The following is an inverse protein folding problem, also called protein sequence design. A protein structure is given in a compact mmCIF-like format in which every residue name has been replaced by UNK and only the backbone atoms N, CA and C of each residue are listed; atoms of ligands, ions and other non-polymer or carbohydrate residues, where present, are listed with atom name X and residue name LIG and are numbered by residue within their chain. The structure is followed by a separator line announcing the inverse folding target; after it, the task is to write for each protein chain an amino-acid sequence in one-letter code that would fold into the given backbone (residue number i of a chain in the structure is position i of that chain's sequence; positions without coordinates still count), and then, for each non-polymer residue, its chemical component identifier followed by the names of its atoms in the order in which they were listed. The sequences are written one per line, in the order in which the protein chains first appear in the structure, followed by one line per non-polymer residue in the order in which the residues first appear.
data_IF_290218477053
#
_entry.id   IF_290218477053
#
_cell.length_a   1.000
_cell.length_b   1.000
_cell.length_c   1.000
_cell.angle_alpha   90.00
_cell.angle_beta   90.00
_cell.angle_gamma   90.00
#
_symmetry.space_group_name_H-M   'P 1'
#
loop_
_entity.id
_entity.type
_entity.pdbx_description
1 polymer ?
#
# COMPACT_ATOMS: atom_id res chain seq x y z
N UNK A 1 22.96 -9.54 -16.67
CA UNK A 1 24.51 -10.00 -17.00
C UNK A 1 24.43 -11.45 -16.34
N UNK A 2 24.92 -12.74 -16.65
CA UNK A 2 25.31 -13.49 -16.47
C UNK A 2 26.10 -13.57 -15.32
N UNK A 3 25.35 -15.04 -14.37
CA UNK A 3 25.88 -14.52 -12.72
C UNK A 3 26.82 -16.01 -12.96
N UNK A 4 28.22 -15.84 -12.73
CA UNK A 4 29.57 -16.46 -13.00
C UNK A 4 29.86 -16.81 -11.60
N UNK A 5 29.16 -17.75 -10.27
CA UNK A 5 29.77 -18.11 -9.41
C UNK A 5 31.45 -19.35 -8.88
N UNK A 6 32.00 -18.67 -8.55
CA UNK A 6 33.58 -18.95 -8.51
C UNK A 6 33.30 -20.06 -6.84
N UNK A 7 33.51 -21.25 -7.01
CA UNK A 7 33.66 -22.17 -6.36
C UNK A 7 35.11 -22.38 -5.38
N UNK A 8 35.32 -22.31 -4.04
CA UNK A 8 36.55 -22.67 -3.35
C UNK A 8 37.71 -23.66 -3.94
N UNK A 9 37.25 -24.41 -4.76
CA UNK A 9 38.35 -25.47 -5.53
C UNK A 9 38.71 -24.77 -7.06
N UNK A 10 38.33 -23.51 -7.08
CA UNK A 10 38.58 -22.70 -8.05
C UNK A 10 37.82 -23.06 -9.33
N UNK A 11 36.88 -23.85 -9.74
CA UNK A 11 35.74 -24.09 -10.39
C UNK A 11 34.87 -22.92 -10.73
N UNK A 12 34.29 -22.43 -12.19
CA UNK A 12 33.29 -21.54 -12.42
C UNK A 12 31.86 -22.36 -12.71
N UNK A 13 31.19 -21.81 -12.39
CA UNK A 13 29.85 -22.26 -12.73
C UNK A 13 29.00 -21.15 -13.27
N UNK A 14 28.21 -21.23 -14.40
CA UNK A 14 27.35 -20.23 -15.08
C UNK A 14 25.99 -20.63 -14.18
N UNK A 15 25.52 -19.60 -13.94
CA UNK A 15 24.14 -19.59 -13.32
C UNK A 15 23.11 -18.93 -14.29
N UNK A 16 23.72 -18.51 -15.47
CA UNK A 16 22.81 -17.53 -16.39
C UNK A 16 22.44 -16.43 -15.36
N UNK A 17 21.05 -16.11 -15.69
CA UNK A 17 21.16 -14.57 -15.27
C UNK A 17 19.94 -14.49 -13.56
N UNK A 18 20.40 -15.87 -13.50
CA UNK A 18 19.30 -16.46 -11.91
C UNK A 18 19.75 -17.40 -11.33
N UNK A 19 20.42 -17.65 -10.06
CA UNK A 19 20.81 -18.55 -9.26
C UNK A 19 20.40 -18.38 -8.08
N UNK A 20 20.24 -19.99 -7.76
CA UNK A 20 19.79 -19.66 -5.89
C UNK A 20 20.95 -20.21 -4.99
N UNK A 21 21.72 -19.20 -4.09
CA UNK A 21 22.68 -19.34 -3.00
C UNK A 21 22.11 -19.68 -2.04
N UNK A 22 22.63 -21.26 -1.49
CA UNK A 22 22.19 -22.06 -0.33
C UNK A 22 23.26 -21.48 0.77
N UNK A 23 22.84 -21.13 1.41
CA UNK A 23 23.44 -21.25 2.96
C UNK A 23 22.57 -22.09 4.14
N UNK A 24 24.16 -23.07 4.36
CA UNK A 24 23.87 -24.17 4.97
C UNK A 24 24.56 -24.15 6.45
N UNK A 25 25.09 -22.78 6.89
CA UNK A 25 26.37 -22.07 7.79
C UNK A 25 25.42 -20.81 7.99
N UNK A 26 26.38 -20.58 9.23
CA UNK A 26 26.06 -19.06 9.59
C UNK A 26 26.42 -18.16 8.74
N UNK A 27 27.61 -18.03 8.59
CA UNK A 27 28.03 -17.22 7.63
C UNK A 27 28.72 -17.87 6.62
N UNK A 28 28.44 -17.17 4.91
CA UNK A 28 28.80 -17.90 3.83
C UNK A 28 29.37 -16.67 2.66
N UNK A 29 30.54 -17.40 1.90
CA UNK A 29 31.06 -15.85 1.20
C UNK A 29 30.84 -16.83 -0.12
N UNK A 30 30.19 -15.61 -1.24
CA UNK A 30 30.24 -16.33 -2.58
C UNK A 30 30.82 -15.25 -3.55
N UNK A 31 31.60 -15.60 -4.33
CA UNK A 31 32.59 -14.90 -5.36
C UNK A 31 32.12 -14.70 -6.89
N UNK A 32 31.54 -13.83 -7.30
CA UNK A 32 31.10 -13.72 -8.73
C UNK A 32 32.11 -13.15 -9.14
N UNK A 33 32.43 -13.19 -10.78
CA UNK A 33 33.85 -12.99 -11.39
C UNK A 33 33.11 -12.72 -12.87
N UNK A 34 33.86 -12.06 -13.70
CA UNK A 34 33.53 -11.52 -14.64
C UNK A 34 32.29 -10.26 -14.44
N UNK A 35 32.79 -9.42 -13.86
CA UNK A 35 31.41 -8.70 -13.27
C UNK A 35 32.14 -7.39 -13.99
N UNK A 36 31.62 -6.36 -14.77
CA UNK A 36 32.59 -5.34 -15.57
C UNK A 36 32.30 -3.91 -14.46
N UNK A 37 31.41 -3.66 -13.82
CA UNK A 37 30.73 -3.00 -13.33
C UNK A 37 30.37 -3.11 -12.04
N UNK A 38 30.32 -2.15 -10.79
CA UNK A 38 29.72 -2.45 -10.15
C UNK A 38 28.18 -2.96 -9.95
N UNK A 39 27.54 -3.84 -9.53
CA UNK A 39 26.33 -4.70 -9.89
C UNK A 39 25.01 -3.85 -8.70
N UNK A 40 23.96 -3.81 -9.04
CA UNK A 40 22.72 -3.97 -8.22
C UNK A 40 22.50 -4.89 -8.11
N UNK A 41 22.20 -5.41 -7.11
CA UNK A 41 22.07 -6.88 -6.56
C UNK A 41 20.20 -7.10 -6.46
N UNK A 42 19.71 -8.20 -6.98
CA UNK A 42 18.51 -8.76 -6.89
C UNK A 42 18.27 -9.71 -6.01
N UNK A 43 18.48 -9.62 -4.59
CA UNK A 43 18.33 -10.23 -3.82
C UNK A 43 17.13 -10.84 -3.44
N UNK A 44 16.87 -12.34 -2.29
CA UNK A 44 15.52 -12.73 -2.18
C UNK A 44 14.30 -13.13 -3.04
N UNK A 45 14.74 -12.96 -4.10
CA UNK A 45 14.27 -13.29 -5.79
C UNK A 45 12.44 -14.17 -5.22
N UNK A 46 11.37 -13.96 -5.66
CA UNK A 46 10.07 -14.73 -5.66
C UNK A 46 9.81 -14.80 -4.09
N UNK A 47 10.36 -14.47 -3.08
CA UNK A 47 10.51 -14.40 -1.53
C UNK A 47 10.97 -15.96 -1.15
N UNK A 48 12.43 -16.29 -1.83
CA UNK A 48 12.95 -17.76 -1.68
C UNK A 48 12.94 -17.92 -0.25
N UNK A 49 12.92 -17.12 0.92
CA UNK A 49 13.07 -17.59 2.05
C UNK A 49 12.41 -16.73 2.97
N UNK A 50 11.55 -17.49 3.90
CA UNK A 50 10.49 -16.78 4.79
C UNK A 50 12.03 -16.14 5.99
N UNK A 51 12.56 -14.64 5.49
CA UNK A 51 13.45 -14.28 6.37
C UNK A 51 13.47 -12.54 6.17
N UNK A 52 13.89 -12.14 7.39
CA UNK A 52 14.02 -10.47 7.63
C UNK A 52 15.41 -10.69 6.71
N UNK A 53 15.36 -9.81 5.74
CA UNK A 53 16.98 -9.50 4.84
C UNK A 53 17.31 -7.74 5.34
N UNK A 54 18.83 -8.09 5.68
CA UNK A 54 19.28 -6.62 5.81
C UNK A 54 20.09 -6.61 4.41
N UNK A 55 20.84 -5.61 3.83
CA UNK A 55 21.52 -5.46 2.81
C UNK A 55 22.57 -4.25 3.07
N UNK A 56 23.91 -4.41 3.65
CA UNK A 56 24.28 -3.49 3.77
C UNK A 56 25.28 -2.99 2.14
N UNK A 57 25.42 -1.28 2.53
CA UNK A 57 25.74 -0.69 1.21
C UNK A 57 24.70 -0.43 -0.22
N UNK A 58 23.49 -1.11 0.01
CA UNK A 58 22.11 -0.94 -0.54
C UNK A 58 22.09 0.72 -0.27
N UNK A 59 21.88 1.65 -1.80
CA UNK A 59 21.65 3.33 -1.23
C UNK A 59 20.01 3.15 -2.19
N UNK A 60 19.51 4.33 -1.92
CA UNK A 60 18.12 4.60 -2.66
C UNK A 60 18.29 5.17 -4.12
N UNK A 61 19.32 5.21 -4.36
CA UNK A 61 19.46 5.00 -6.46
C UNK A 61 19.46 3.57 -6.68
N UNK A 62 19.55 2.15 -6.17
CA UNK A 62 19.70 1.17 -5.84
C UNK A 62 18.23 0.32 -6.04
N UNK A 63 18.02 0.96 -5.03
CA UNK A 63 16.13 0.39 -5.01
C UNK A 63 15.39 1.14 -5.89
N UNK A 64 15.28 2.30 -6.15
CA UNK A 64 15.02 2.94 -7.59
C UNK A 64 15.48 2.66 -9.02
N UNK A 65 16.41 2.09 -9.09
CA UNK A 65 16.81 1.39 -10.20
C UNK A 65 16.26 -0.45 -9.85
N UNK A 66 15.78 -1.18 -8.92
CA UNK A 66 15.14 -1.86 -8.92
C UNK A 66 13.58 -2.02 -9.06
N UNK A 67 12.78 -0.91 -8.54
CA UNK A 67 11.54 -0.63 -8.69
C UNK A 67 11.35 -0.45 -10.59
N UNK A 68 11.99 0.02 -10.75
CA UNK A 68 12.11 0.66 -12.48
C UNK A 68 12.33 -0.42 -13.18
N UNK A 69 13.24 -1.22 -13.14
CA UNK A 69 13.87 -2.46 -13.76
C UNK A 69 14.18 -3.48 -13.58
N UNK A 70 14.08 -4.14 -12.36
CA UNK A 70 14.37 -6.13 -11.60
C UNK A 70 13.65 -6.79 -13.14
N UNK A 71 14.13 -7.71 -13.38
CA UNK A 71 13.49 -8.34 -14.03
C UNK A 71 11.95 -9.82 -13.45
N UNK A 72 13.21 -9.47 -11.53
CA UNK A 72 11.86 -9.73 -10.87
C UNK A 72 10.35 -9.28 -10.25
N UNK A 73 9.63 -9.18 -10.43
CA UNK A 73 8.34 -8.53 -10.22
C UNK A 73 8.28 -8.67 -8.61
N UNK A 74 8.59 -9.29 -7.99
CA UNK A 74 8.21 -9.50 -6.42
C UNK A 74 9.39 -8.42 -5.93
N UNK A 75 10.71 -8.11 -6.54
CA UNK A 75 11.52 -7.62 -5.87
C UNK A 75 11.05 -6.17 -6.56
N UNK A 76 10.56 -5.63 -7.56
CA UNK A 76 9.86 -4.66 -8.27
C UNK A 76 8.90 -4.15 -6.97
N UNK A 77 8.30 -4.85 -6.95
CA UNK A 77 7.32 -4.12 -5.63
C UNK A 77 8.46 -3.96 -4.83
N UNK A 78 9.10 -5.15 -3.91
CA UNK A 78 9.71 -4.48 -2.84
C UNK A 78 10.68 -3.63 -2.44
N UNK A 79 11.13 -3.55 -3.52
CA UNK A 79 11.80 -2.00 -3.67
C UNK A 79 10.97 -0.78 -3.75
N UNK A 80 9.70 -0.67 -4.17
CA UNK A 80 8.77 0.39 -4.20
C UNK A 80 8.57 0.30 -2.49
N UNK A 81 7.74 -0.96 -2.29
CA UNK A 81 7.36 -0.79 -0.37
C UNK A 81 8.31 -0.02 0.39
N UNK A 82 10.05 -1.02 0.23
CA UNK A 82 11.02 0.10 0.89
C UNK A 82 11.20 1.66 0.68
N UNK A 83 11.13 1.61 -0.15
CA UNK A 83 11.56 3.29 -0.82
C UNK A 83 9.85 4.34 0.12
N UNK A 84 8.84 3.45 -0.61
CA UNK A 84 7.52 4.50 0.14
C UNK A 84 7.70 4.38 1.38
N UNK A 85 8.04 3.14 2.52
CA UNK A 85 8.23 2.94 3.64
C UNK A 85 9.06 4.13 4.52
N UNK A 86 10.18 4.07 4.05
CA UNK A 86 11.49 5.07 4.44
C UNK A 86 10.62 6.37 3.98
N UNK A 87 9.76 6.66 2.85
CA UNK A 87 9.66 7.82 2.86
C UNK A 87 8.83 8.69 3.93
N UNK A 88 7.31 7.77 3.87
CA UNK A 88 6.74 7.88 4.99
C UNK A 88 6.77 8.10 6.21
N UNK A 89 7.80 7.36 6.81
CA UNK A 89 8.60 7.27 8.04
C UNK A 89 9.35 8.33 8.09
N UNK A 90 10.18 9.14 6.87
CA UNK A 90 10.88 10.14 7.11
C UNK A 90 9.50 11.38 7.30
N UNK A 91 9.07 11.41 6.75
CA UNK A 91 7.65 12.58 5.92
C UNK A 91 6.99 12.58 7.74
N UNK A 92 6.45 11.50 8.17
CA UNK A 92 5.98 11.68 9.78
C UNK A 92 6.87 11.93 10.58
N UNK A 93 7.75 11.86 10.83
CA UNK A 93 9.24 12.35 11.62
C UNK A 93 9.07 13.98 11.77
N UNK A 94 9.25 14.11 10.76
CA UNK A 94 9.73 15.45 9.95
C UNK A 94 7.75 16.54 10.48
N UNK A 95 7.19 16.06 10.27
CA UNK A 95 5.60 16.77 10.06
C UNK A 95 5.27 16.50 12.24
N UNK A 96 5.75 15.43 12.33
CA UNK A 96 5.77 15.08 14.12
C UNK A 96 6.27 16.08 14.96
N UNK A 97 7.67 16.71 14.49
CA UNK A 97 8.77 17.44 15.50
C UNK A 97 7.77 19.24 15.10
N UNK A 98 6.93 19.44 13.86
CA UNK A 98 6.31 20.88 13.61
C UNK A 98 4.91 20.94 14.83
N UNK A 99 4.78 20.30 15.45
CA UNK A 99 3.64 20.62 16.03
C UNK A 99 2.20 20.29 16.12
N UNK A 100 1.48 20.23 16.89
CA UNK A 100 0.39 19.32 16.73
C UNK A 100 -0.84 20.23 15.88
N UNK A 101 -0.49 20.52 14.86
CA UNK A 101 -1.63 21.03 14.24
C UNK A 101 -1.36 19.60 12.82
N UNK A 102 -2.99 19.38 12.75
CA UNK A 102 -3.27 18.45 12.13
C UNK A 102 -4.03 18.66 10.45
N UNK A 103 -4.05 19.95 10.62
CA UNK A 103 -4.28 20.19 9.25
C UNK A 103 -4.05 19.84 7.80
N UNK A 104 -4.52 19.84 6.43
CA UNK A 104 -4.09 19.11 5.21
C UNK A 104 -2.69 20.21 5.18
N UNK A 105 -3.07 21.49 5.10
CA UNK A 105 -2.25 22.39 4.60
C UNK A 105 -1.01 22.53 5.62
N UNK A 106 -0.65 22.78 6.83
CA UNK A 106 0.31 22.59 7.66
C UNK A 106 0.86 20.86 7.70
N UNK A 107 0.47 19.70 7.45
CA UNK A 107 0.66 18.72 7.31
C UNK A 107 1.86 19.27 5.31
N UNK A 108 1.30 19.50 4.70
CA UNK A 108 1.84 19.70 3.34
C UNK A 108 3.10 20.63 3.55
N UNK A 109 2.56 22.19 3.99
CA UNK A 109 3.79 22.68 4.31
C UNK A 109 5.03 21.87 5.02
N UNK A 110 5.27 20.97 6.34
CA UNK A 110 5.80 20.11 6.33
C UNK A 110 6.63 19.40 5.96
N UNK A 111 5.88 18.58 4.95
CA UNK A 111 6.48 16.68 4.60
C UNK A 111 6.87 17.90 2.89
N UNK A 112 6.34 19.01 2.44
CA UNK A 112 7.28 19.57 1.27
C UNK A 112 8.96 20.00 2.02
N UNK A 113 8.72 20.93 3.44
CA UNK A 113 10.14 21.27 3.49
C UNK A 113 10.89 19.72 3.80
N UNK A 114 10.33 18.56 4.44
CA UNK A 114 11.26 17.86 4.56
C UNK A 114 11.72 17.04 3.37
N UNK A 115 11.32 17.62 2.11
CA UNK A 115 12.01 16.98 1.06
C UNK A 115 10.78 16.52 0.21
N UNK A 116 9.33 16.50 0.33
CA UNK A 116 8.70 16.10 -0.21
C UNK A 116 8.72 14.08 -0.57
N UNK A 117 7.83 14.51 -1.93
CA UNK A 117 7.54 13.43 -2.47
C UNK A 117 8.99 13.18 -3.51
N UNK A 118 10.52 12.39 -3.79
CA UNK A 118 11.43 12.15 -4.58
C UNK A 118 11.00 12.12 -6.13
N UNK A 119 11.25 13.04 -6.86
CA UNK A 119 11.32 12.78 -8.22
C UNK A 119 11.49 11.36 -9.17
N UNK A 120 12.99 10.82 -8.45
CA UNK A 120 13.28 9.13 -8.82
C UNK A 120 12.05 8.29 -8.58
N UNK A 121 11.27 8.49 -7.19
CA UNK A 121 10.41 7.67 -7.06
C UNK A 121 8.87 8.02 -7.89
N UNK A 122 8.93 9.24 -8.18
CA UNK A 122 7.51 9.34 -9.51
C UNK A 122 8.07 8.97 -10.71
N UNK A 123 9.06 9.14 -11.20
CA UNK A 123 10.43 8.63 -12.21
C UNK A 123 9.72 6.88 -12.27
N UNK A 124 10.43 6.34 -11.14
CA UNK A 124 10.20 4.80 -11.06
C UNK A 124 8.77 4.22 -11.43
N UNK A 125 8.09 4.77 -10.63
CA UNK A 125 6.38 4.51 -10.92
C UNK A 125 5.84 4.35 -11.91
N UNK A 126 6.19 5.83 -12.82
CA UNK A 126 5.75 5.77 -13.85
C UNK A 126 6.02 4.78 -15.16
N UNK A 127 7.52 4.66 -14.86
CA UNK A 127 8.22 3.70 -15.78
C UNK A 127 7.80 2.06 -15.32
N UNK A 128 7.63 2.00 -14.54
CA UNK A 128 6.54 0.54 -14.10
C UNK A 128 5.05 0.69 -14.60
N UNK A 129 4.17 2.06 -14.65
CA UNK A 129 2.80 2.07 -15.14
C UNK A 129 2.72 1.49 -16.42
N UNK A 130 4.13 2.36 -17.00
CA UNK A 130 4.26 2.30 -18.86
C UNK A 130 4.94 1.51 -19.07
N UNK A 131 5.29 0.54 -18.29
CA UNK A 131 6.12 -1.05 -18.68
C UNK A 131 4.72 -1.85 -19.29
N UNK A 132 4.83 -2.47 -20.83
CA UNK A 132 3.99 -3.11 -21.35
C UNK A 132 3.75 -4.61 -21.47
N UNK A 133 5.42 -5.26 -20.69
CA UNK A 133 5.16 -5.89 -20.49
C UNK A 133 4.62 -6.99 -18.65
N UNK A 134 4.87 -5.59 -17.86
CA UNK A 134 3.86 -6.14 -16.68
C UNK A 134 2.35 -6.34 -16.95
N UNK A 135 1.92 -7.55 -16.03
CA UNK A 135 0.31 -7.78 -15.72
C UNK A 135 -0.58 -6.52 -14.71
N UNK A 136 -1.48 -5.93 -15.40
CA UNK A 136 -2.16 -4.73 -14.85
C UNK A 136 -2.04 -5.76 -13.16
N UNK A 137 -2.18 -6.78 -12.49
CA UNK A 137 -2.91 -6.78 -11.58
C UNK A 137 -1.46 -6.43 -10.79
N UNK A 138 -0.18 -7.13 -11.45
CA UNK A 138 0.81 -6.42 -10.69
C UNK A 138 1.14 -5.01 -10.32
N UNK A 139 1.18 -4.84 -11.35
CA UNK A 139 0.71 -2.93 -11.70
C UNK A 139 0.08 -2.65 -10.29
N UNK A 140 -0.90 -2.57 -10.23
CA UNK A 140 -2.06 -2.32 -9.45
C UNK A 140 -1.44 -2.60 -7.95
N UNK A 141 -0.44 -3.45 -7.69
CA UNK A 141 -0.08 -3.91 -6.27
C UNK A 141 0.92 -3.28 -6.32
N UNK A 142 1.70 -2.87 -7.18
CA UNK A 142 3.00 -2.41 -7.02
C UNK A 142 3.27 -0.77 -6.65
N UNK A 143 2.17 -0.02 -7.40
CA UNK A 143 1.52 1.08 -7.01
C UNK A 143 0.91 1.55 -5.94
N UNK A 144 0.89 0.46 -5.06
CA UNK A 144 0.24 0.77 -3.86
C UNK A 144 1.35 0.82 -2.68
N UNK A 145 0.90 2.32 -1.95
CA UNK A 145 2.03 2.96 -0.72
C UNK A 145 1.32 2.01 0.36
N UNK A 146 2.15 1.47 1.61
CA UNK A 146 2.18 0.61 2.51
C UNK A 146 1.13 1.49 3.53
N UNK A 147 -0.01 0.48 4.43
CA UNK A 147 -1.09 0.85 5.14
C UNK A 147 -0.73 1.44 6.34
N UNK A 148 -1.18 2.34 6.49
CA UNK A 148 -1.36 2.97 8.20
C UNK A 148 -0.85 1.96 9.30
N UNK A 149 -1.62 1.09 9.45
CA UNK A 149 -1.48 -0.75 10.14
C UNK A 149 0.14 -0.67 9.82
N UNK A 150 0.63 -0.92 8.63
CA UNK A 150 1.92 -1.37 8.51
C UNK A 150 2.90 -0.77 8.62
N UNK A 151 2.86 0.89 8.67
CA UNK A 151 3.68 1.77 9.45
C UNK A 151 3.43 2.37 10.93
N UNK A 152 2.54 1.92 11.68
CA UNK A 152 2.35 1.84 13.21
C UNK A 152 3.55 1.15 13.52
N UNK A 153 3.39 0.02 13.42
CA UNK A 153 4.43 -0.72 14.07
C UNK A 153 6.10 -0.32 13.98
N UNK A 154 6.41 0.56 13.05
CA UNK A 154 7.43 0.97 12.65
C UNK A 154 7.88 2.29 13.42
N UNK A 155 7.03 3.18 13.74
CA UNK A 155 7.01 4.54 14.63
C UNK A 155 7.59 4.44 16.32
N UNK A 156 8.30 4.67 16.33
CA UNK A 156 8.87 4.50 18.21
C UNK A 156 8.11 5.67 18.97
N UNK A 157 7.80 5.34 19.78
CA UNK A 157 7.59 6.05 21.30
C UNK A 157 5.80 6.60 21.11
N UNK A 158 5.16 5.99 20.50
CA UNK A 158 3.78 6.11 19.98
C UNK A 158 3.17 7.10 18.72
N UNK A 159 2.84 6.42 18.13
CA UNK A 159 2.06 7.22 16.72
C UNK A 159 0.88 7.95 16.93
N UNK A 160 0.56 9.45 16.08
CA UNK A 160 -0.29 9.82 15.92
C UNK A 160 -1.08 9.28 14.96
N UNK A 161 -1.72 8.77 14.63
CA UNK A 161 -2.74 8.24 13.67
C UNK A 161 -3.28 8.91 12.63
N UNK A 162 -4.18 10.26 13.19
CA UNK A 162 -4.03 11.56 12.34
C UNK A 162 -3.43 12.07 11.74
N UNK A 163 -2.39 12.40 12.06
CA UNK A 163 -0.67 12.85 11.44
C UNK A 163 -0.59 11.83 10.55
N UNK A 164 -0.32 10.75 10.83
CA UNK A 164 0.02 9.31 10.21
C UNK A 164 -0.79 9.24 8.75
N UNK A 165 -2.37 9.80 9.07
CA UNK A 165 -3.08 9.72 7.82
C UNK A 165 -3.14 10.99 7.02
N UNK A 166 -3.05 12.21 7.47
CA UNK A 166 -2.71 13.30 6.59
C UNK A 166 -1.32 13.12 5.81
N UNK A 167 -0.15 12.45 6.47
CA UNK A 167 1.30 12.52 6.18
C UNK A 167 0.74 11.42 4.63
N UNK A 168 0.78 10.32 4.95
CA UNK A 168 0.35 9.17 4.05
C UNK A 168 -0.80 9.48 3.11
N UNK A 169 -1.72 10.54 2.90
CA UNK A 169 -2.42 10.96 1.97
C UNK A 169 -1.70 12.33 1.14
N UNK A 170 -0.77 12.94 1.87
CA UNK A 170 -0.20 14.02 1.48
C UNK A 170 0.52 13.39 0.07
N UNK A 171 1.29 11.78 0.75
CA UNK A 171 2.30 11.13 -0.58
C UNK A 171 1.41 10.94 -1.83
N UNK A 172 0.11 10.09 -1.27
CA UNK A 172 -0.69 9.20 -2.01
C UNK A 172 -0.93 10.90 -3.10
N UNK A 173 -1.57 11.75 -2.66
CA UNK A 173 -1.99 12.90 -3.51
C UNK A 173 -0.59 13.62 -4.51
N UNK A 174 0.37 13.58 -3.49
CA UNK A 174 1.46 14.53 -4.51
C UNK A 174 1.88 13.45 -5.45
N UNK A 175 1.88 11.93 -5.51
CA UNK A 175 1.94 11.01 -6.35
C UNK A 175 1.16 10.88 -7.71
N UNK A 176 0.13 10.73 -7.34
CA UNK A 176 -1.81 10.62 -7.85
C UNK A 176 -1.68 11.95 -8.82
N UNK A 177 -1.07 13.56 -8.16
CA UNK A 177 -0.89 14.19 -9.28
C UNK A 177 0.37 14.57 -9.93
N UNK A 178 1.31 13.74 -9.37
CA UNK A 178 2.83 14.11 -10.70
C UNK A 178 2.09 12.64 -11.58
N UNK A 179 1.88 11.56 -11.67
CA UNK A 179 1.30 10.77 -12.17
C UNK A 179 0.23 10.39 -13.04
N UNK A 180 -0.69 11.80 -12.76
CA UNK A 180 -2.11 11.75 -13.62
C UNK A 180 -2.37 11.63 -15.11
N UNK A 181 -1.41 11.70 -15.86
CA UNK A 181 -1.16 11.10 -17.29
C UNK A 181 -1.29 9.85 -17.11
N UNK A 182 -0.74 8.97 -16.29
CA UNK A 182 -0.06 8.28 -17.02
C UNK A 182 -1.48 7.09 -15.97
N UNK A 183 -1.95 8.12 -14.94
CA UNK A 183 -2.77 6.80 -14.57
C UNK A 183 -3.71 6.77 -14.92
N UNK A 184 -4.60 8.63 -16.07
CA UNK A 184 -5.59 8.35 -16.54
C UNK A 184 -5.49 7.80 -18.10
N UNK A 185 -4.28 7.46 -18.74
CA UNK A 185 -3.83 6.36 -19.56
C UNK A 185 -4.48 5.32 -19.13
N UNK A 186 -3.59 4.58 -17.68
CA UNK A 186 -4.37 3.05 -17.56
C UNK A 186 -5.41 3.11 -17.25
N UNK A 187 -6.79 3.90 -16.50
CA UNK A 187 -7.61 3.96 -16.52
C UNK A 187 -8.59 4.14 -17.96
N UNK A 188 -7.97 4.66 -19.16
CA UNK A 188 -8.87 4.26 -20.25
C UNK A 188 -8.49 3.19 -21.24
N UNK A 189 -6.95 2.69 -20.91
CA UNK A 189 -6.63 1.77 -21.75
C UNK A 189 -7.25 0.40 -21.30
N UNK A 190 -7.59 0.36 -19.64
CA UNK A 190 -8.19 -0.82 -19.30
C UNK A 190 -10.03 -0.26 -18.79
N UNK A 191 -10.61 0.36 -19.49
CA UNK A 191 -12.31 0.12 -19.38
C UNK A 191 -12.62 -0.70 -20.40
N UNK A 192 -13.94 -0.80 -19.79
CA UNK A 192 -14.35 -2.08 -20.69
C UNK A 192 -15.77 -1.01 -21.83
N UNK A 193 -15.65 -1.67 -22.76
CA UNK A 193 -16.75 -0.76 -23.52
C UNK A 193 -18.22 -1.01 -22.99
N UNK A 194 -18.98 0.08 -23.20
CA UNK A 194 -20.18 -0.13 -22.84
C UNK A 194 -20.70 -1.35 -22.96
N UNK A 195 -21.77 -2.49 -22.48
CA UNK A 195 -22.07 -3.65 -23.01
C UNK A 195 -21.41 -4.99 -23.08
N UNK A 196 -20.21 -4.70 -22.78
CA UNK A 196 -19.16 -5.85 -22.50
C UNK A 196 -19.61 -6.77 -21.43
N UNK A 197 -20.20 -7.89 -21.65
CA UNK A 197 -20.06 -9.00 -20.70
C UNK A 197 -18.69 -9.24 -19.69
N UNK A 198 -19.11 -9.14 -18.44
CA UNK A 198 -18.73 -9.65 -17.41
C UNK A 198 -17.78 -10.54 -17.45
N UNK A 199 -16.19 -11.14 -17.56
CA UNK A 199 -15.59 -12.03 -17.22
C UNK A 199 -14.96 -12.17 -16.24
N UNK A 200 -14.64 -13.56 -15.59
CA UNK A 200 -14.09 -13.84 -14.59
C UNK A 200 -12.30 -14.72 -15.17
N UNK A 201 -12.12 -13.77 -16.08
CA UNK A 201 -10.40 -14.59 -16.19
C UNK A 201 -9.19 -13.86 -15.94
N UNK A 202 -8.28 -14.30 -16.08
CA UNK A 202 -6.61 -13.52 -15.44
C UNK A 202 -6.62 -12.13 -15.85
N UNK A 203 -6.84 -11.86 -17.31
CA UNK A 203 -6.76 -10.32 -18.24
C UNK A 203 -7.82 -9.93 -17.39
N UNK A 204 -9.17 -10.21 -17.32
CA UNK A 204 -9.95 -9.08 -17.09
C UNK A 204 -9.76 -8.94 -15.48
N UNK A 205 -9.27 -9.38 -14.40
CA UNK A 205 -9.25 -9.55 -13.57
C UNK A 205 -7.88 -8.21 -13.23
N UNK A 206 -6.41 -8.56 -14.08
CA UNK A 206 -6.02 -7.56 -14.07
C UNK A 206 -6.14 -6.42 -14.47
N UNK A 207 -6.54 -6.13 -15.71
CA UNK A 207 -7.55 -5.12 -16.15
C UNK A 207 -8.41 -4.08 -15.26
N UNK A 208 -9.22 -4.81 -14.33
CA UNK A 208 -9.69 -4.56 -13.56
C UNK A 208 -9.20 -3.62 -12.26
N UNK A 209 -7.88 -4.48 -11.76
CA UNK A 209 -7.24 -4.22 -11.17
C UNK A 209 -6.55 -2.79 -10.87
N UNK A 210 -5.81 -2.61 -12.20
CA UNK A 210 -5.01 -1.79 -12.54
C UNK A 210 -6.02 -0.34 -12.88
N UNK A 211 -7.03 -0.40 -13.31
CA UNK A 211 -8.03 0.46 -13.96
C UNK A 211 -8.77 1.18 -12.37
N UNK A 212 -9.05 0.17 -11.52
CA UNK A 212 -9.94 0.75 -10.16
C UNK A 212 -8.49 1.43 -9.16
N UNK A 213 -7.09 0.88 -9.13
CA UNK A 213 -6.31 1.18 -8.38
C UNK A 213 -6.11 2.81 -8.96
N UNK A 214 -5.99 2.97 -10.05
CA UNK A 214 -5.58 4.10 -10.88
C UNK A 214 -6.86 5.46 -10.51
N UNK A 215 -7.91 4.80 -10.71
CA UNK A 215 -8.84 5.76 -10.41
C UNK A 215 -9.36 5.88 -9.05
N UNK A 216 -8.80 5.38 -7.91
CA UNK A 216 -8.70 5.46 -6.61
C UNK A 216 -7.57 6.24 -6.12
N UNK A 217 -6.46 6.33 -7.04
CA UNK A 217 -5.67 7.49 -6.85
C UNK A 217 -5.67 9.24 -7.55
N UNK A 218 -6.38 8.83 -8.42
CA UNK A 218 -6.94 10.07 -9.05
C UNK A 218 -8.11 10.80 -8.11
N UNK A 219 -9.04 9.73 -8.05
CA UNK A 219 -10.00 10.46 -6.51
C UNK A 219 -9.12 11.15 -5.25
N UNK A 220 -8.24 10.77 -4.99
CA UNK A 220 -7.58 11.64 -3.83
C UNK A 220 -7.39 12.95 -4.41
N UNK A 221 -7.30 13.47 -5.75
CA UNK A 221 -7.18 15.25 -6.10
C UNK A 221 -8.79 15.57 -6.20
N UNK A 222 -9.41 15.06 -5.89
CA UNK A 222 -11.03 15.84 -5.83
C UNK A 222 -11.01 16.41 -7.18
N UNK A 223 -10.51 16.01 -7.93
CA UNK A 223 -11.26 16.46 -9.25
C UNK A 223 -12.98 16.10 -9.67
N UNK A 224 -13.46 17.48 -9.88
CA UNK A 224 -15.18 16.79 -10.46
C UNK A 224 -15.35 15.87 -11.19
N UNK A 225 -14.52 16.12 -12.22
CA UNK A 225 -15.11 15.31 -13.64
C UNK A 225 -14.32 13.54 -12.98
N UNK A 226 -13.23 13.32 -12.06
CA UNK A 226 -13.44 12.24 -11.67
C UNK A 226 -14.21 11.72 -11.03
N UNK A 227 -14.75 12.40 -9.64
CA UNK A 227 -15.63 12.31 -9.15
C UNK A 227 -17.22 12.17 -9.96
N UNK A 228 -17.38 12.37 -11.14
CA UNK A 228 -18.36 12.14 -11.91
C UNK A 228 -18.57 11.11 -12.11
N UNK A 229 -17.00 10.48 -13.17
CA UNK A 229 -16.79 9.16 -13.44
C UNK A 229 -17.27 8.14 -12.49
N UNK A 230 -16.38 8.17 -11.39
CA UNK A 230 -16.88 7.31 -9.97
C UNK A 230 -18.05 6.85 -9.84
N UNK A 231 -19.19 8.37 -9.58
CA UNK A 231 -20.61 7.97 -9.26
C UNK A 231 -21.39 7.40 -10.63
N UNK A 232 -20.82 7.95 -11.76
CA UNK A 232 -21.07 6.50 -13.00
C UNK A 232 -20.82 5.47 -12.84
N UNK A 233 -19.75 5.00 -12.92
CA UNK A 233 -18.91 3.81 -12.12
C UNK A 233 -20.16 2.63 -11.37
N UNK A 234 -20.25 3.38 -10.29
CA UNK A 234 -20.88 3.39 -9.37
C UNK A 234 -22.29 2.69 -9.62
N UNK A 235 -22.86 3.65 -10.84
CA UNK A 235 -24.35 3.09 -10.85
C UNK A 235 -24.42 2.48 -12.39
N UNK A 236 -23.63 2.03 -12.89
CA UNK A 236 -23.37 1.69 -14.33
C UNK A 236 -22.47 -0.29 -14.64
N UNK A 237 -21.68 -0.14 -13.43
CA UNK A 237 -21.08 -1.23 -13.37
C UNK A 237 -22.00 -2.42 -13.33
N UNK A 238 -21.83 -3.53 -14.12
CA UNK A 238 -22.20 -4.91 -14.37
C UNK A 238 -21.85 -5.90 -13.12
N UNK A 239 -20.58 -5.44 -12.50
CA UNK A 239 -20.35 -6.35 -11.51
C UNK A 239 -19.39 -5.70 -10.22
N UNK A 240 -19.70 -6.89 -9.33
CA UNK A 240 -19.43 -5.92 -7.96
C UNK A 240 -17.77 -5.29 -7.97
N UNK A 241 -17.00 -5.82 -8.20
CA UNK A 241 -15.68 -5.13 -8.38
C UNK A 241 -15.41 -4.05 -8.76
N UNK A 242 -15.84 -3.43 -9.42
CA UNK A 242 -16.03 -2.11 -10.01
C UNK A 242 -17.38 -1.34 -9.08
N UNK A 243 -18.39 -1.86 -8.79
CA UNK A 243 -19.00 -0.76 -7.90
C UNK A 243 -18.70 -0.90 -6.66
N UNK A 244 -18.03 -1.83 -5.89
CA UNK A 244 -17.39 -1.30 -4.43
C UNK A 244 -15.68 -0.64 -4.66
N UNK A 245 -15.12 -0.72 -6.25
CA UNK A 245 -13.99 -0.02 -5.69
C UNK A 245 -14.57 1.58 -6.27
N UNK A 246 -15.37 1.93 -7.14
CA UNK A 246 -16.28 3.04 -7.44
C UNK A 246 -16.86 3.46 -6.07
N UNK A 247 -17.95 3.00 -5.27
CA UNK A 247 -18.41 3.01 -4.10
C UNK A 247 -17.29 3.39 -2.72
N UNK A 248 -16.01 2.55 -2.51
CA UNK A 248 -15.21 2.87 -1.91
C UNK A 248 -14.27 4.36 -1.86
N UNK A 249 -14.30 4.52 -3.47
CA UNK A 249 -13.07 5.90 -3.24
C UNK A 249 -14.23 7.04 -3.65
N UNK A 250 -15.42 6.94 -3.55
CA UNK A 250 -16.52 8.17 -3.67
C UNK A 250 -17.05 8.51 -1.71
N UNK A 251 -16.26 7.13 -0.95
CA UNK A 251 -16.16 7.76 0.51
C UNK A 251 -15.08 8.05 1.02
N UNK A 252 -13.90 7.93 0.32
CA UNK A 252 -13.10 9.05 1.06
C UNK A 252 -13.08 10.30 0.59
N UNK A 253 -14.03 10.26 0.09
CA UNK A 253 -14.42 11.81 -0.37
C UNK A 253 -15.45 12.81 0.61
N UNK A 254 -15.20 14.16 0.67
CA UNK A 254 -16.17 14.57 1.37
C UNK A 254 -16.76 15.24 0.68
N UNK A 255 -18.26 14.92 0.85
CA UNK A 255 -19.22 15.50 -0.30
C UNK A 255 -21.02 14.97 0.23
N UNK A 256 -21.47 15.26 -0.78
CA UNK A 256 -23.10 15.01 -0.76
C UNK A 256 -23.18 13.69 -1.71
N UNK A 257 -21.88 13.64 -2.53
CA UNK A 257 -21.74 12.37 -3.58
C UNK A 257 -21.97 11.03 -2.58
N UNK A 258 -20.81 11.15 -1.39
CA UNK A 258 -20.23 9.98 -0.95
C UNK A 258 -21.98 9.58 -0.07
N UNK A 259 -22.79 10.29 0.85
CA UNK A 259 -24.09 9.91 1.15
C UNK A 259 -24.93 9.38 0.27
N UNK A 260 -25.03 9.89 -0.80
CA UNK A 260 -25.79 9.49 -1.81
C UNK A 260 -25.59 7.90 -2.28
N UNK A 261 -24.06 7.50 -2.72
CA UNK A 261 -23.75 7.16 -2.87
C UNK A 261 -23.91 5.01 -2.11
N UNK A 262 -23.83 5.52 -0.59
CA UNK A 262 -24.23 5.15 0.44
C UNK A 262 -25.21 4.65 0.79
N UNK A 263 -26.11 5.53 0.36
CA UNK A 263 -27.59 5.17 1.11
C UNK A 263 -28.35 4.52 -0.40
N UNK A 264 -27.52 4.80 -1.47
CA UNK A 264 -28.30 3.99 -2.89
C UNK A 264 -27.55 2.72 -2.83
N UNK A 265 -26.43 1.99 -2.06
CA UNK A 265 -25.91 0.70 -2.02
C UNK A 265 -26.54 0.25 -1.21
N UNK A 266 -26.87 0.30 -0.02
CA UNK A 266 -27.25 0.01 1.10
C UNK A 266 -29.19 -0.36 0.66
N UNK A 267 -29.80 0.91 -0.02
CA UNK A 267 -31.26 0.34 -0.74
C UNK A 267 -31.27 -0.55 -1.80
N UNK A 268 -30.26 -1.09 -2.38
CA UNK A 268 -30.02 -1.77 -3.55
C UNK A 268 -29.79 -3.30 -2.62
N UNK A 269 -28.89 -3.28 -1.58
CA UNK A 269 -28.10 -4.89 -1.28
C UNK A 269 -28.61 -4.90 -0.39
N UNK A 270 -29.83 -3.93 0.56
CA UNK A 270 -29.82 -4.33 2.26
C UNK A 270 -30.54 -5.84 2.59
N UNK A 271 -31.02 -6.64 1.52
CA UNK A 271 -31.38 -8.25 1.82
C UNK A 271 -30.41 -8.94 1.03
N UNK A 272 -29.57 -8.53 1.22
CA UNK A 272 -27.77 -9.54 0.79
C UNK A 272 -26.94 -9.01 1.83
N UNK A 273 -26.86 -10.34 2.69
CA UNK A 273 -26.33 -10.17 4.54
C UNK A 273 -24.40 -10.06 3.29
N UNK A 274 -24.12 -10.99 3.09
CA UNK A 274 -23.42 -11.34 2.05
C UNK A 274 -22.24 -9.39 1.93
N UNK A 275 -23.44 -8.89 1.09
CA UNK A 275 -22.88 -7.44 0.31
C UNK A 275 -23.42 -6.32 1.51
N UNK A 276 -24.06 -6.91 2.37
CA UNK A 276 -23.84 -5.76 3.30
C UNK A 276 -22.99 -5.62 3.93
N UNK A 277 -22.21 -6.72 4.54
CA UNK A 277 -20.70 -7.00 5.45
C UNK A 277 -19.73 -6.24 4.06
N UNK A 278 -19.92 -5.95 2.88
CA UNK A 278 -18.83 -4.98 2.38
C UNK A 278 -19.36 -3.18 2.60
N UNK A 279 -20.43 -3.58 2.50
CA UNK A 279 -20.71 -1.92 2.84
C UNK A 279 -20.55 -1.48 4.02
N UNK A 280 -21.00 -2.21 4.94
CA UNK A 280 -20.48 -1.75 6.57
C UNK A 280 -18.98 -2.29 6.54
N UNK A 281 -18.27 -3.06 5.59
CA UNK A 281 -16.45 -2.93 5.69
C UNK A 281 -16.55 -1.46 5.25
N UNK A 282 -17.14 -0.93 4.29
CA UNK A 282 -16.89 1.01 3.57
C UNK A 282 -17.47 1.66 4.87
N UNK A 283 -18.45 1.44 5.32
CA UNK A 283 -18.34 2.54 6.30
C UNK A 283 -18.00 2.36 7.62
N UNK A 284 -17.22 1.27 8.26
CA UNK A 284 -17.42 0.58 9.50
C UNK A 284 -16.17 -0.15 9.52
N UNK A 285 -15.50 -1.01 8.55
CA UNK A 285 -14.57 -1.82 8.60
C UNK A 285 -13.77 -2.52 9.62
N UNK A 286 -14.70 -3.08 11.24
CA UNK A 286 -13.89 -3.96 11.75
C UNK A 286 -13.69 -3.81 12.72
N UNK A 287 -13.07 -2.32 13.07
CA UNK A 287 -11.76 -1.43 13.46
C UNK A 287 -12.43 -1.44 15.48
N UNK A 288 -13.88 -1.49 15.66
CA UNK A 288 -14.37 -0.90 17.10
C UNK A 288 -13.12 -1.89 18.47
N UNK A 289 -12.79 -3.21 18.07
CA UNK A 289 -12.36 -4.21 18.92
C UNK A 289 -10.58 -4.31 18.78
N UNK A 290 -9.99 -4.72 17.35
CA UNK A 290 -9.23 -4.65 17.11
C UNK A 290 -8.31 -3.53 16.98
N UNK A 291 -8.93 -2.11 16.68
CA UNK A 291 -8.20 -0.63 16.88
C UNK A 291 -7.67 -0.71 18.56
N UNK A 292 -8.50 -1.73 19.49
CA UNK A 292 -7.82 -1.22 20.92
C UNK A 292 -6.72 -2.23 21.30
N UNK A 293 -6.77 -3.61 20.72
CA UNK A 293 -5.16 -4.45 20.75
C UNK A 293 -4.10 -3.76 20.27
N UNK A 294 -4.23 -2.88 19.61
CA UNK A 294 -2.90 -2.19 18.61
C UNK A 294 -2.73 -0.83 19.93
N UNK A 295 -3.15 -0.59 20.93
CA UNK A 295 -3.08 0.76 22.23
C UNK A 295 -1.68 1.18 22.25
N UNK A 296 -1.30 0.47 22.35
CA UNK A 296 0.26 0.78 22.94
C UNK A 296 1.34 1.24 21.86
N UNK A 297 0.67 1.12 20.74
CA UNK A 297 1.60 1.69 19.33
C UNK A 297 0.91 2.91 18.95
N UNK A 298 0.26 3.75 20.14
CA UNK A 298 -0.77 4.86 19.85
C UNK A 298 0.46 6.17 21.00
N UNK A 299 0.34 7.55 20.64
CA UNK A 299 0.03 8.68 21.33
C UNK A 299 0.02 8.36 22.83
N UNK A 300 0.51 8.72 24.13
CA UNK A 300 0.46 8.39 25.32
C UNK A 300 -1.36 8.81 25.81
N UNK A 301 -1.63 10.15 25.28
CA UNK A 301 -2.94 10.22 25.42
C UNK A 301 -4.12 9.89 24.94
N UNK A 302 -3.58 8.87 23.66
CA UNK A 302 -4.90 8.07 22.79
C UNK A 302 -4.44 6.52 23.87
N UNK A 303 -3.34 6.63 24.54
CA UNK A 303 -3.11 5.22 25.04
C UNK A 303 -3.83 5.07 25.91
N UNK A 304 -4.14 6.43 27.29
CA UNK A 304 -4.78 6.79 28.62
C UNK A 304 -5.85 6.01 28.29
N UNK A 305 -7.01 6.54 27.00
CA UNK A 305 -7.97 6.65 26.94
C UNK A 305 -8.76 4.89 26.95
N UNK A 306 -8.08 4.71 25.49
CA UNK A 306 -7.81 2.99 24.84
C UNK A 306 -8.29 2.40 26.17
N UNK A 307 -6.62 2.60 27.11
CA UNK A 307 -6.64 1.50 28.32
C UNK A 307 -7.95 1.18 29.02
N UNK A 308 -8.53 3.19 29.58
CA UNK A 308 -9.48 2.66 30.45
C UNK A 308 -11.05 2.29 29.41
N UNK A 309 -11.07 2.11 28.49
CA UNK A 309 -12.43 1.77 27.67
C UNK A 309 -12.43 -0.21 27.93
N UNK A 310 -10.85 -0.26 27.60
CA UNK A 310 -9.93 -1.73 27.51
C UNK A 310 -10.80 -2.32 29.29
N UNK A 311 -10.22 -1.51 30.22
CA UNK A 311 -10.43 -2.12 31.64
C UNK A 311 -12.48 -1.84 32.10
N UNK A 312 -13.07 -0.80 31.43
CA UNK A 312 -14.26 -0.47 31.09
C UNK A 312 -15.13 -2.41 30.48
N UNK A 313 -14.49 -2.57 29.25
CA UNK A 313 -15.35 -3.78 29.13
C UNK A 313 -15.13 -5.01 29.68
N UNK A 314 -13.29 -5.05 30.03
CA UNK A 314 -13.48 -6.46 31.15
C UNK A 314 -13.87 -5.86 32.45
N UNK A 315 -14.53 -5.16 32.81
CA UNK A 315 -15.40 -4.76 33.74
C UNK A 315 -16.65 -5.14 33.65
N UNK A 316 -17.29 -5.23 32.26
CA UNK A 316 -18.83 -5.52 32.19
C UNK A 316 -19.46 -6.74 32.38
N UNK A 317 -20.48 -6.88 33.37
CA UNK A 317 -20.77 -7.75 33.72
C UNK A 317 -21.57 -8.88 32.38
N UNK A 318 -21.43 -9.69 32.49
CA UNK A 318 -22.17 -10.94 31.16
C UNK A 318 -21.20 -10.75 30.12
N UNK A 319 -20.02 -10.34 30.16
CA UNK A 319 -18.89 -10.47 28.98
C UNK A 319 -18.45 -11.93 28.40
N UNK A 320 -19.12 -11.89 27.73
CA UNK A 320 -18.39 -13.73 26.70
C UNK A 320 -16.98 -13.66 27.13
N UNK A 321 -16.60 -15.23 27.17
CA UNK A 321 -15.01 -15.74 27.74
C UNK A 321 -13.74 -14.98 26.36
N UNK A 322 -14.30 -15.37 25.22
CA UNK A 322 -14.02 -14.96 24.22
C UNK A 322 -13.68 -13.36 24.26
N UNK A 323 -14.29 -12.26 24.53
CA UNK A 323 -14.11 -11.42 24.73
C UNK A 323 -13.51 -10.44 25.50
N UNK A 324 -13.58 -11.34 26.90
CA UNK A 324 -12.69 -11.38 28.09
C UNK A 324 -11.12 -11.84 27.77
N UNK A 325 -11.20 -12.50 26.98
CA UNK A 325 -9.94 -12.89 27.01
C UNK A 325 -9.06 -12.07 25.65
N UNK A 326 -9.82 -11.86 24.81
CA UNK A 326 -8.65 -10.65 23.91
C UNK A 326 -8.57 -9.67 25.19
N UNK A 327 -9.48 -9.10 25.38
CA UNK A 327 -9.29 -7.54 26.29
C UNK A 327 -8.66 -7.82 27.31
N UNK A 328 -8.49 -8.78 28.24
CA UNK A 328 -7.46 -9.30 29.69
C UNK A 328 -6.06 -9.32 29.30
N UNK A 329 -5.78 -9.95 27.84
CA UNK A 329 -4.59 -9.97 27.18
C UNK A 329 -3.96 -8.88 26.66
N UNK A 330 -4.83 -8.00 25.78
CA UNK A 330 -4.55 -6.62 25.37
C UNK A 330 -4.22 -5.95 26.55
N UNK A 331 -4.54 -5.95 28.04
CA UNK A 331 -4.01 -5.18 28.90
C UNK A 331 -2.40 -5.28 29.59
N UNK A 332 -2.23 -6.29 29.12
CA UNK A 332 -0.85 -7.43 29.91
C UNK A 332 0.44 -6.74 28.59
#
# INVERSE_FOLDING_TARGET
MPLKLRHADGSVADLGTTGVLRFDTAEAVFTFVEVPSEPVPSLLRGFSAPVKMEVSGQSDEHLYFLLAHDSDPFNRWEAGQRLSRKLLLQLYSAAAAGGAAHGDKAVAERCGAAGGVPEALVAAFKALLTDEDLDGSFKAMAISLPTSNELLDAISGGADPTLLYAVRMYVVRQLAAALRPELEAAVKANDDPAGTPYAFTAAACARRALKNRALALLSTLEDPTITAMLLRRFKEASNMTDEISALGSLVELSGPERETALAAFYDKFKDEPLVLLKWLGLQVAARMVSAFTTWRQYDASRQALMRAQLERIVAHPGLSENVFEIASKSLK
#
